data_IF_044137485522
#
_entry.id   IF_044137485522
#
_cell.length_a   1.000
_cell.length_b   1.000
_cell.length_c   1.000
_cell.angle_alpha   90.00
_cell.angle_beta   90.00
_cell.angle_gamma   90.00
#
_symmetry.space_group_name_H-M   'P 1'
#
loop_
_entity.id
_entity.type
_entity.pdbx_description
1 polymer ?
#
# COMPACT_ATOMS: atom_id res chain seq x y z
N UNK A 1 -27.98 -43.73 26.13
CA UNK A 1 -27.45 -43.43 24.44
C UNK A 1 -28.76 -44.03 24.14
N UNK A 2 -29.23 -42.79 23.68
CA UNK A 2 -30.77 -42.83 22.75
C UNK A 2 -30.55 -42.26 21.14
N UNK A 3 -30.04 -43.47 20.11
CA UNK A 3 -29.16 -43.46 19.03
C UNK A 3 -30.83 -42.96 18.12
N UNK A 4 -31.06 -41.55 18.08
CA UNK A 4 -32.01 -41.43 17.17
C UNK A 4 -31.52 -41.94 15.59
N UNK A 5 -32.84 -42.72 15.12
CA UNK A 5 -32.85 -43.14 13.88
C UNK A 5 -33.29 -42.18 13.06
N UNK A 6 -32.60 -41.70 11.47
CA UNK A 6 -33.36 -41.16 10.79
C UNK A 6 -34.69 -41.52 10.59
N UNK A 7 -35.48 -40.40 10.49
CA UNK A 7 -36.62 -40.99 9.91
C UNK A 7 -36.74 -40.97 8.30
N UNK A 8 -37.27 -41.94 7.70
CA UNK A 8 -37.05 -42.29 6.23
C UNK A 8 -37.64 -41.04 5.46
N UNK A 9 -37.11 -40.23 4.66
CA UNK A 9 -37.13 -39.11 3.96
C UNK A 9 -38.69 -39.15 2.99
N UNK A 10 -39.18 -38.42 2.55
CA UNK A 10 -40.58 -38.52 1.75
C UNK A 10 -39.93 -38.43 0.50
N UNK A 11 -39.98 -39.35 -0.48
CA UNK A 11 -39.90 -39.10 -1.93
C UNK A 11 -40.21 -37.73 -2.47
N UNK A 12 -41.63 -37.59 -2.51
CA UNK A 12 -41.85 -36.15 -2.74
C UNK A 12 -41.06 -34.69 -1.74
N UNK A 13 -41.24 -35.15 -0.84
CA UNK A 13 -40.36 -33.96 -0.23
C UNK A 13 -38.95 -33.82 -0.89
N UNK A 14 -37.82 -34.87 -0.93
CA UNK A 14 -36.72 -34.78 -1.40
C UNK A 14 -36.67 -34.26 -2.81
N UNK A 15 -37.91 -34.63 -3.90
CA UNK A 15 -37.94 -33.74 -5.16
C UNK A 15 -38.45 -32.43 -5.10
N UNK A 16 -39.06 -32.18 -4.24
CA UNK A 16 -39.19 -30.33 -3.90
C UNK A 16 -38.33 -29.76 -3.64
N UNK A 17 -37.48 -30.02 -2.54
CA UNK A 17 -36.13 -29.87 -2.00
C UNK A 17 -35.10 -29.58 -3.06
N UNK A 18 -35.06 -31.01 -4.11
CA UNK A 18 -33.81 -30.67 -5.22
C UNK A 18 -34.56 -29.94 -6.21
N UNK A 19 -35.82 -29.32 -6.82
CA UNK A 19 -36.23 -28.53 -7.62
C UNK A 19 -36.29 -27.25 -6.89
N UNK A 20 -35.97 -26.76 -5.98
CA UNK A 20 -36.09 -25.39 -5.15
C UNK A 20 -33.86 -25.59 -4.93
N UNK A 21 -33.92 -25.82 -4.92
CA UNK A 21 -32.03 -26.12 -4.77
C UNK A 21 -31.37 -25.74 -6.56
N UNK A 22 -32.17 -26.40 -7.45
CA UNK A 22 -32.10 -26.09 -8.53
C UNK A 22 -32.30 -24.70 -9.25
N UNK A 23 -33.25 -24.03 -8.65
CA UNK A 23 -33.72 -23.37 -8.58
C UNK A 23 -33.03 -22.03 -8.25
N UNK A 24 -32.51 -21.92 -7.23
CA UNK A 24 -31.22 -21.00 -6.46
C UNK A 24 -30.17 -21.09 -7.58
N UNK A 25 -29.46 -22.52 -7.84
CA UNK A 25 -28.34 -22.03 -8.99
C UNK A 25 -28.66 -21.39 -9.91
N UNK A 26 -30.17 -21.74 -10.30
CA UNK A 26 -30.28 -21.20 -11.92
C UNK A 26 -30.27 -19.42 -11.96
N UNK A 27 -30.73 -19.06 -10.33
CA UNK A 27 -31.01 -17.55 -10.40
C UNK A 27 -29.46 -17.12 -10.17
N UNK A 28 -28.54 -17.84 -9.39
CA UNK A 28 -27.19 -17.68 -9.36
C UNK A 28 -26.67 -17.22 -10.64
N UNK A 29 -27.05 -18.33 -11.27
CA UNK A 29 -26.28 -18.10 -12.62
C UNK A 29 -26.72 -17.10 -13.57
N UNK A 30 -27.85 -16.48 -13.46
CA UNK A 30 -28.26 -15.08 -14.26
C UNK A 30 -27.25 -14.26 -13.98
N UNK A 31 -26.30 -13.82 -13.13
CA UNK A 31 -25.61 -12.98 -13.18
C UNK A 31 -24.19 -13.33 -14.11
N UNK A 32 -24.03 -14.72 -13.16
CA UNK A 32 -22.56 -14.75 -13.57
C UNK A 32 -22.51 -15.26 -15.18
N UNK A 33 -23.81 -15.80 -15.78
CA UNK A 33 -23.66 -16.20 -17.90
C UNK A 33 -23.31 -14.09 -18.33
N UNK A 34 -23.67 -13.37 -17.45
CA UNK A 34 -23.37 -12.09 -17.69
C UNK A 34 -21.92 -11.77 -18.03
N UNK A 35 -20.89 -12.20 -16.81
CA UNK A 35 -19.74 -12.28 -16.79
C UNK A 35 -19.76 -10.70 -15.84
N UNK A 36 -20.82 -10.77 -15.27
CA UNK A 36 -20.50 -9.61 -14.09
C UNK A 36 -19.63 -9.24 -12.83
N UNK A 37 -18.60 -10.28 -12.70
CA UNK A 37 -17.54 -10.20 -11.82
C UNK A 37 -16.33 -9.96 -12.65
N UNK A 38 -16.05 -9.95 -13.89
CA UNK A 38 -15.13 -9.81 -14.77
C UNK A 38 -15.10 -8.58 -15.22
N UNK A 39 -16.58 -8.41 -15.65
CA UNK A 39 -16.71 -6.90 -16.09
C UNK A 39 -16.54 -5.74 -15.20
N UNK A 40 -17.11 -6.21 -13.73
CA UNK A 40 -16.59 -5.14 -12.63
C UNK A 40 -14.91 -5.12 -12.92
N UNK A 41 -14.15 -6.22 -12.87
CA UNK A 41 -13.01 -6.23 -12.56
C UNK A 41 -12.31 -5.53 -13.34
N UNK A 42 -12.83 -5.48 -14.87
CA UNK A 42 -12.24 -4.83 -15.89
C UNK A 42 -12.41 -2.75 -15.57
N UNK A 43 -13.85 -2.66 -15.13
CA UNK A 43 -14.27 -1.35 -14.70
C UNK A 43 -13.14 -0.71 -13.74
N UNK A 44 -12.75 -1.42 -12.72
CA UNK A 44 -12.08 -0.94 -11.18
C UNK A 44 -10.53 -1.13 -11.71
N UNK A 45 -10.39 -1.80 -12.67
CA UNK A 45 -9.18 -1.49 -13.69
C UNK A 45 -9.15 -0.67 -14.32
N UNK A 46 -9.94 -0.49 -14.77
CA UNK A 46 -9.82 0.99 -16.07
C UNK A 46 -9.64 2.49 -14.65
N UNK A 47 -10.81 2.61 -14.15
CA UNK A 47 -10.52 3.55 -13.00
C UNK A 47 -9.15 3.70 -12.63
N UNK A 48 -8.18 2.64 -11.88
CA UNK A 48 -7.02 2.65 -11.29
C UNK A 48 -6.09 2.91 -12.09
N UNK A 49 -5.97 2.69 -13.42
CA UNK A 49 -4.88 2.93 -14.55
C UNK A 49 -5.33 4.53 -14.61
N UNK A 50 -6.36 4.84 -15.27
CA UNK A 50 -6.54 6.15 -15.38
C UNK A 50 -6.51 7.06 -14.37
N UNK A 51 -6.61 6.76 -12.57
CA UNK A 51 -6.43 7.61 -11.53
C UNK A 51 -4.74 7.93 -11.11
N UNK A 52 -3.90 6.90 -12.33
CA UNK A 52 -2.48 7.02 -12.07
C UNK A 52 -1.89 8.31 -12.02
N UNK A 53 -1.67 8.62 -13.80
CA UNK A 53 -1.34 9.89 -13.43
C UNK A 53 -1.93 11.59 -12.63
N UNK A 54 -3.29 11.48 -12.36
CA UNK A 54 -3.66 12.26 -11.68
C UNK A 54 -3.27 12.26 -9.95
N UNK A 55 -3.42 11.34 -9.50
CA UNK A 55 -2.46 11.32 -8.43
C UNK A 55 -1.06 11.38 -8.14
N UNK A 56 0.16 10.51 -9.17
CA UNK A 56 0.90 11.68 -9.47
C UNK A 56 1.05 13.04 -9.56
N UNK A 57 0.72 13.73 -10.51
CA UNK A 57 0.70 15.56 -10.38
C UNK A 57 0.17 15.67 -9.17
N UNK A 58 -0.58 15.03 -8.22
CA UNK A 58 -1.50 15.64 -7.07
C UNK A 58 0.37 15.70 -6.32
N UNK A 59 1.20 14.50 -5.81
CA UNK A 59 1.93 14.33 -5.12
C UNK A 59 3.46 15.34 -5.78
N UNK A 60 3.52 15.63 -6.66
CA UNK A 60 4.37 16.89 -7.27
C UNK A 60 3.65 17.73 -6.68
N UNK A 61 2.52 18.12 -6.81
CA UNK A 61 2.22 19.46 -6.67
C UNK A 61 2.46 19.93 -5.38
N UNK A 62 2.63 18.50 -4.20
CA UNK A 62 2.45 18.76 -2.67
C UNK A 62 4.54 18.57 -2.65
N UNK A 63 5.36 18.64 -3.69
CA UNK A 63 6.60 18.73 -3.38
C UNK A 63 7.20 17.58 -3.73
N UNK A 64 7.19 16.37 -3.87
CA UNK A 64 7.63 15.01 -4.31
C UNK A 64 8.31 15.17 -5.21
N UNK A 65 9.64 14.81 -5.06
CA UNK A 65 10.72 14.91 -5.87
C UNK A 65 11.27 13.58 -6.66
N UNK A 66 11.16 12.82 -6.24
CA UNK A 66 11.68 11.35 -6.12
C UNK A 66 10.42 10.42 -7.29
N UNK A 67 11.60 9.26 -7.45
CA UNK A 67 10.53 8.13 -8.18
C UNK A 67 10.70 8.83 -9.70
N UNK A 68 10.75 9.56 -10.39
CA UNK A 68 10.28 9.90 -11.71
C UNK A 68 10.28 8.58 -12.55
N UNK A 69 10.38 7.49 -12.42
CA UNK A 69 10.48 6.17 -13.32
C UNK A 69 8.67 5.92 -13.02
N UNK A 70 8.17 6.11 -11.88
CA UNK A 70 6.43 6.28 -11.66
C UNK A 70 5.71 6.92 -12.72
N UNK A 71 6.45 7.98 -13.17
CA UNK A 71 5.84 9.07 -13.75
C UNK A 71 5.86 8.20 -15.26
N UNK A 72 6.72 7.76 -15.55
CA UNK A 72 7.26 7.04 -17.00
C UNK A 72 6.11 5.31 -16.91
N UNK A 73 6.53 4.90 -15.66
CA UNK A 73 5.36 3.95 -15.80
C UNK A 73 4.17 4.20 -15.55
N UNK A 74 3.51 5.13 -14.80
CA UNK A 74 1.85 5.06 -15.06
C UNK A 74 1.71 5.74 -16.58
N UNK A 75 2.24 6.10 -17.22
CA UNK A 75 2.18 6.63 -18.90
C UNK A 75 2.27 5.19 -19.48
N UNK A 76 3.05 4.15 -19.22
CA UNK A 76 3.28 3.11 -20.16
C UNK A 76 2.10 1.98 -19.89
N UNK A 77 1.63 2.13 -18.28
CA UNK A 77 0.38 1.53 -17.85
C UNK A 77 -0.84 2.01 -18.38
N UNK A 78 -1.28 3.02 -18.60
CA UNK A 78 -2.04 3.89 -19.18
C UNK A 78 -2.09 3.31 -20.99
N UNK A 79 -1.10 3.67 -21.72
CA UNK A 79 -1.10 2.80 -23.21
C UNK A 79 -1.42 1.78 -23.56
N UNK A 80 -0.90 0.71 -22.52
CA UNK A 80 -0.75 -0.79 -22.53
C UNK A 80 -2.33 -1.40 -22.27
N UNK A 81 -3.10 -0.74 -21.32
CA UNK A 81 -3.96 -1.12 -20.93
C UNK A 81 -5.47 -0.64 -21.85
N UNK A 82 -5.36 0.25 -22.35
CA UNK A 82 -6.23 0.76 -24.05
C UNK A 82 -6.23 -0.40 -25.11
N UNK A 83 -5.66 -1.43 -25.32
CA UNK A 83 -5.41 -2.59 -26.19
C UNK A 83 -5.84 -3.62 -25.10
N UNK A 84 -5.70 -4.21 -23.87
CA UNK A 84 -5.58 -5.09 -22.94
C UNK A 84 -7.71 -4.81 -22.88
N UNK A 85 -7.56 -3.60 -22.45
CA UNK A 85 -9.43 -3.55 -21.97
C UNK A 85 -10.09 -3.68 -22.63
N UNK A 86 -9.71 -3.23 -24.72
CA UNK A 86 -10.35 -3.44 -25.85
C UNK A 86 -10.45 -5.23 -26.07
N UNK A 87 -9.60 -5.61 -26.06
CA UNK A 87 -9.52 -7.30 -25.83
C UNK A 87 -10.25 -8.27 -25.23
N UNK A 88 -10.49 -7.51 -23.88
CA UNK A 88 -11.02 -8.38 -22.53
C UNK A 88 -12.70 -7.61 -22.74
N UNK A 89 -12.76 -6.68 -22.98
CA UNK A 89 -14.01 -6.36 -23.77
C UNK A 89 -14.79 -7.13 -24.82
N UNK A 90 -13.80 -6.99 -25.86
CA UNK A 90 -14.54 -7.87 -27.13
C UNK A 90 -14.09 -9.36 -26.71
N UNK A 91 -13.50 -10.22 -25.38
CA UNK A 91 -14.00 -11.49 -25.31
C UNK A 91 -15.20 -12.04 -24.91
N UNK A 92 -15.50 -10.86 -23.88
CA UNK A 92 -16.98 -11.00 -23.00
C UNK A 92 -17.39 -10.83 -23.73
N UNK A 93 -17.89 -10.22 -24.83
CA UNK A 93 -19.36 -9.80 -25.73
C UNK A 93 -19.30 -11.09 -26.43
N UNK A 94 -17.90 -12.10 -26.97
CA UNK A 94 -18.01 -13.20 -27.56
C UNK A 94 -18.73 -14.29 -26.40
N UNK A 95 -18.58 -14.18 -25.37
CA UNK A 95 -19.04 -15.38 -24.53
C UNK A 95 -20.62 -15.16 -23.82
N UNK A 96 -20.78 -13.88 -23.21
CA UNK A 96 -22.20 -13.73 -22.91
C UNK A 96 -23.51 -14.26 -23.43
N UNK A 97 -23.31 -14.00 -24.99
CA UNK A 97 -24.82 -14.36 -25.81
C UNK A 97 -24.61 -15.93 -25.50
N UNK A 98 -23.57 -17.02 -25.88
CA UNK A 98 -23.45 -17.81 -25.86
C UNK A 98 -23.96 -18.85 -24.40
N UNK A 99 -22.89 -18.33 -23.66
CA UNK A 99 -23.51 -19.03 -21.82
C UNK A 99 -25.08 -18.23 -21.30
N UNK A 100 -25.73 -17.18 -22.21
CA UNK A 100 -27.31 -16.76 -22.14
C UNK A 100 -28.08 -17.85 -22.61
N UNK A 101 -27.76 -18.00 -24.07
CA UNK A 101 -28.18 -18.97 -25.10
C UNK A 101 -28.21 -20.29 -24.14
N UNK A 102 -27.02 -20.97 -23.20
CA UNK A 102 -27.13 -22.14 -22.80
C UNK A 102 -28.04 -22.48 -21.71
N UNK A 103 -28.25 -21.03 -20.46
CA UNK A 103 -29.05 -21.00 -19.83
C UNK A 103 -30.46 -20.87 -19.97
N UNK A 104 -31.00 -20.53 -21.09
CA UNK A 104 -32.16 -19.80 -21.46
C UNK A 104 -33.03 -21.58 -21.95
N UNK A 105 -31.78 -22.48 -22.30
CA UNK A 105 -32.28 -24.13 -22.50
C UNK A 105 -32.41 -24.68 -21.37
N UNK A 106 -31.57 -24.74 -20.32
CA UNK A 106 -31.56 -24.79 -19.02
C UNK A 106 -32.92 -24.17 -18.04
N UNK A 107 -33.59 -22.82 -18.87
CA UNK A 107 -34.44 -22.62 -17.87
C UNK A 107 -35.80 -23.40 -18.76
N UNK A 108 -35.94 -24.11 -20.23
CA UNK A 108 -37.02 -24.81 -20.63
C UNK A 108 -36.87 -26.04 -20.37
N UNK A 109 -35.99 -26.53 -19.49
CA UNK A 109 -35.89 -28.04 -19.05
C UNK A 109 -36.60 -27.80 -17.90
N UNK A 110 -35.48 -26.73 -16.84
CA UNK A 110 -36.81 -26.60 -15.75
C UNK A 110 -38.29 -26.65 -15.85
N UNK A 111 -38.73 -25.67 -16.88
CA UNK A 111 -40.30 -25.89 -16.52
C UNK A 111 -40.63 -27.18 -17.07
N UNK A 112 -40.21 -28.08 -18.17
CA UNK A 112 -40.60 -29.34 -18.02
C UNK A 112 -40.91 -30.13 -16.97
N UNK A 113 -38.99 -29.84 -16.18
CA UNK A 113 -39.24 -31.01 -15.13
C UNK A 113 -40.38 -30.47 -14.04
N UNK A 114 -40.53 -29.30 -13.73
CA UNK A 114 -41.90 -28.82 -13.12
C UNK A 114 -43.19 -29.09 -13.46
N UNK A 115 -43.21 -29.36 -14.71
CA UNK A 115 -44.88 -29.75 -15.15
C UNK A 115 -44.78 -31.08 -14.93
N UNK A 116 -43.86 -32.15 -14.84
CA UNK A 116 -43.66 -33.63 -15.00
C UNK A 116 -43.61 -33.77 -13.21
N UNK A 117 -43.62 -32.98 -12.02
CA UNK A 117 -42.98 -33.35 -11.03
C UNK A 117 -44.76 -34.16 -10.52
N UNK A 118 -45.52 -34.82 -10.93
CA UNK A 118 -46.20 -36.04 -10.87
C UNK A 118 -46.40 -36.88 -10.86
N UNK A 119 -44.85 -37.38 -11.46
CA UNK A 119 -44.40 -38.85 -11.95
C UNK A 119 -43.05 -38.82 -11.44
N UNK A 120 -42.97 -39.07 -10.32
CA UNK A 120 -41.61 -39.00 -9.88
C UNK A 120 -40.74 -39.74 -10.56
N UNK A 121 -40.48 -40.37 -11.08
CA UNK A 121 -39.33 -41.22 -12.05
C UNK A 121 -38.90 -40.73 -13.02
N UNK A 122 -39.97 -39.72 -13.82
CA UNK A 122 -39.75 -38.76 -14.67
C UNK A 122 -38.98 -37.35 -14.32
N UNK A 123 -39.54 -37.08 -13.32
CA UNK A 123 -39.39 -35.45 -12.68
C UNK A 123 -37.51 -36.29 -12.18
N UNK A 124 -37.43 -36.79 -11.62
CA UNK A 124 -36.16 -37.42 -11.06
C UNK A 124 -34.95 -37.24 -12.14
N UNK A 125 -35.52 -38.22 -12.69
CA UNK A 125 -34.26 -38.07 -14.29
C UNK A 125 -33.87 -36.33 -15.11
N UNK A 126 -35.20 -36.05 -15.07
CA UNK A 126 -35.09 -34.88 -15.79
C UNK A 126 -34.61 -34.19 -14.55
N UNK A 127 -34.55 -33.95 -13.17
CA UNK A 127 -33.91 -33.32 -12.08
C UNK A 127 -32.05 -33.69 -12.25
N UNK A 128 -31.99 -35.04 -12.80
CA UNK A 128 -30.87 -35.21 -13.09
C UNK A 128 -30.15 -34.86 -13.77
N UNK A 129 -30.42 -34.73 -15.09
CA UNK A 129 -30.09 -33.95 -16.31
C UNK A 129 -30.12 -32.94 -16.32
N UNK A 130 -31.02 -31.80 -16.03
CA UNK A 130 -30.53 -30.38 -15.54
C UNK A 130 -29.81 -29.69 -14.46
N UNK A 131 -29.30 -30.45 -13.54
CA UNK A 131 -28.19 -30.46 -12.76
C UNK A 131 -27.20 -30.92 -13.14
N UNK A 132 -26.84 -31.63 -14.04
CA UNK A 132 -25.77 -31.30 -14.78
C UNK A 132 -25.62 -30.87 -16.31
N UNK A 133 -26.64 -29.97 -16.98
CA UNK A 133 -26.91 -29.18 -17.71
C UNK A 133 -25.83 -28.23 -16.89
N UNK A 134 -26.66 -27.34 -15.58
CA UNK A 134 -26.20 -26.80 -14.38
C UNK A 134 -24.93 -26.61 -14.57
N UNK A 135 -24.14 -27.53 -13.97
CA UNK A 135 -22.72 -27.80 -13.63
C UNK A 135 -21.90 -27.30 -14.89
N UNK A 136 -22.34 -27.98 -16.56
CA UNK A 136 -21.79 -27.85 -17.31
C UNK A 136 -22.00 -26.00 -17.79
N UNK A 137 -22.88 -25.90 -17.22
CA UNK A 137 -22.74 -24.02 -17.40
C UNK A 137 -21.64 -23.29 -16.33
N UNK A 138 -21.58 -24.10 -15.14
CA UNK A 138 -21.01 -23.15 -14.17
C UNK A 138 -19.39 -23.24 -14.80
N UNK A 139 -19.41 -24.63 -15.18
CA UNK A 139 -17.71 -24.86 -15.73
C UNK A 139 -17.65 -23.91 -16.92
N UNK A 140 -18.50 -23.73 -17.93
CA UNK A 140 -17.91 -22.68 -19.02
C UNK A 140 -17.88 -21.27 -18.64
N UNK A 141 -18.68 -20.75 -17.80
CA UNK A 141 -19.07 -19.24 -16.93
C UNK A 141 -17.28 -19.19 -16.35
N UNK A 142 -17.03 -20.07 -15.34
CA UNK A 142 -15.59 -20.00 -14.63
C UNK A 142 -14.41 -20.02 -15.59
N UNK A 143 -14.00 -20.69 -17.00
CA UNK A 143 -13.38 -21.29 -18.15
C UNK A 143 -13.33 -19.53 -18.97
N UNK A 144 -14.24 -19.18 -19.32
CA UNK A 144 -14.80 -17.81 -20.17
C UNK A 144 -13.76 -16.20 -19.07
N UNK A 145 -14.41 -16.46 -17.70
CA UNK A 145 -13.70 -16.15 -16.62
C UNK A 145 -12.18 -15.80 -16.54
N UNK A 146 -11.80 -17.17 -16.30
CA UNK A 146 -10.33 -17.55 -16.64
C UNK A 146 -9.72 -17.21 -17.69
N UNK A 147 -10.34 -17.02 -18.87
CA UNK A 147 -9.35 -16.38 -20.42
C UNK A 147 -9.45 -15.59 -20.14
N UNK A 148 -10.54 -14.42 -19.82
CA UNK A 148 -10.46 -13.19 -19.83
C UNK A 148 -9.73 -12.40 -18.83
N UNK A 149 -9.71 -13.14 -17.58
CA UNK A 149 -8.78 -12.08 -16.21
C UNK A 149 -7.45 -12.83 -17.12
N UNK A 150 -7.15 -14.40 -17.35
CA UNK A 150 -5.90 -14.43 -17.85
C UNK A 150 -5.01 -13.58 -18.76
N UNK A 151 -6.07 -13.09 -19.73
CA UNK A 151 -5.60 -12.40 -20.67
C UNK A 151 -5.14 -11.11 -20.25
N UNK A 152 -5.15 -10.20 -18.78
CA UNK A 152 -4.30 -8.36 -18.25
C UNK A 152 -4.15 -9.38 -16.91
N UNK A 153 -4.19 -10.31 -15.80
CA UNK A 153 -3.60 -10.79 -14.98
C UNK A 153 -2.32 -9.97 -14.01
N UNK A 154 -0.79 -10.11 -15.34
CA UNK A 154 0.09 -9.57 -15.00
C UNK A 154 0.11 -8.11 -15.16
N UNK A 155 -0.68 -7.63 -15.85
CA UNK A 155 -0.71 -6.44 -15.81
C UNK A 155 -1.41 -5.65 -14.83
N UNK A 156 -2.51 -6.29 -14.71
CA UNK A 156 -3.52 -6.48 -13.11
C UNK A 156 -1.83 -5.95 -12.08
N UNK A 157 -0.95 -6.83 -12.01
CA UNK A 157 -0.54 -7.03 -10.56
C UNK A 157 0.90 -5.55 -10.98
N UNK A 158 1.29 -5.14 -12.03
CA UNK A 158 1.59 -4.41 -12.43
C UNK A 158 1.48 -2.69 -12.13
N UNK A 159 -0.51 -2.92 -12.25
CA UNK A 159 -0.76 -1.78 -11.63
C UNK A 159 -0.86 -1.65 -10.44
N UNK A 160 -1.28 -2.83 -9.79
CA UNK A 160 -1.27 -2.84 -8.11
C UNK A 160 0.25 -2.27 -7.55
N UNK A 161 1.01 -3.10 -7.95
CA UNK A 161 2.54 -2.64 -7.64
C UNK A 161 2.68 -1.02 -7.37
N UNK A 162 2.08 -0.47 -8.72
CA UNK A 162 2.33 0.92 -8.85
C UNK A 162 1.30 2.07 -8.21
N UNK A 163 0.10 1.63 -7.94
CA UNK A 163 -0.72 2.03 -7.10
C UNK A 163 -0.84 1.71 -5.16
N UNK A 164 -0.05 1.40 -5.34
CA UNK A 164 0.13 0.82 -3.65
C UNK A 164 1.56 1.72 -3.66
N UNK A 165 2.79 1.95 -4.22
CA UNK A 165 3.65 2.28 -3.97
C UNK A 165 3.38 3.95 -4.04
N UNK A 166 2.23 4.51 -4.91
CA UNK A 166 1.71 5.71 -4.81
C UNK A 166 0.82 6.02 -3.78
N UNK A 167 0.03 5.01 -3.21
CA UNK A 167 -0.39 4.70 -1.62
C UNK A 167 0.61 5.85 -0.38
N UNK A 168 2.00 4.85 -0.58
CA UNK A 168 2.84 5.21 0.37
C UNK A 168 3.55 6.56 0.36
N UNK A 169 3.69 7.04 -0.95
CA UNK A 169 3.84 8.51 -1.24
C UNK A 169 2.92 9.27 -0.65
N UNK A 170 1.49 9.35 -0.84
CA UNK A 170 0.66 10.21 -1.01
C UNK A 170 0.41 10.19 0.85
N UNK A 171 0.62 8.89 1.76
CA UNK A 171 0.17 9.02 2.80
C UNK A 171 1.97 10.06 3.79
N UNK A 172 2.88 9.13 3.19
CA UNK A 172 4.69 9.99 3.25
C UNK A 172 3.55 11.92 3.06
N UNK A 173 3.40 12.24 2.00
CA UNK A 173 2.79 13.82 1.88
C UNK A 173 2.17 13.99 3.00
N UNK A 174 1.39 13.47 3.17
CA UNK A 174 0.39 13.90 4.00
C UNK A 174 0.63 13.86 5.03
N UNK A 175 1.78 13.19 5.59
CA UNK A 175 2.24 13.09 7.07
C UNK A 175 3.26 14.20 6.99
N UNK A 176 3.90 14.74 5.93
CA UNK A 176 4.61 15.64 5.58
C UNK A 176 4.12 17.35 5.86
N UNK A 177 2.48 17.31 5.51
CA UNK A 177 1.84 18.24 5.66
C UNK A 177 1.38 18.62 7.02
N UNK A 178 1.67 17.81 7.86
CA UNK A 178 1.39 17.70 9.53
C UNK A 178 2.42 17.86 10.41
N UNK A 179 3.52 17.61 9.62
CA UNK A 179 5.08 17.99 10.23
C UNK A 179 5.39 19.09 10.99
N UNK A 180 5.92 18.99 12.29
CA UNK A 180 6.17 20.23 13.13
C UNK A 180 7.91 20.69 12.46
N UNK A 181 8.29 20.17 11.86
CA UNK A 181 9.55 21.09 11.47
C UNK A 181 9.68 21.13 9.84
N UNK A 182 10.07 21.88 9.27
CA UNK A 182 10.40 22.21 7.65
C UNK A 182 11.16 21.50 6.92
N UNK A 183 11.25 21.13 6.03
CA UNK A 183 12.35 21.03 4.62
C UNK A 183 13.38 21.73 4.60
N UNK A 184 14.06 21.53 4.62
CA UNK A 184 15.25 22.52 3.90
C UNK A 184 14.57 22.98 2.47
N UNK A 185 15.60 24.32 1.86
CA UNK A 185 15.43 24.51 0.35
C UNK A 185 16.29 23.08 -0.16
N UNK A 186 15.53 22.71 -0.78
CA UNK A 186 16.01 21.51 -2.31
C UNK A 186 16.19 20.11 -1.33
N UNK A 187 15.65 19.68 -0.08
CA UNK A 187 15.40 18.83 0.80
C UNK A 187 14.53 17.83 0.50
N UNK A 188 14.47 16.68 -0.39
CA UNK A 188 13.49 15.90 -0.37
C UNK A 188 13.00 14.86 0.50
N UNK A 189 12.16 14.51 0.80
CA UNK A 189 11.48 13.78 1.80
C UNK A 189 11.31 12.65 0.63
N UNK A 190 12.02 11.19 1.72
CA UNK A 190 12.43 10.17 0.64
C UNK A 190 11.11 8.78 0.98
N UNK A 191 11.48 9.00 2.44
CA UNK A 191 10.19 7.57 3.12
C UNK A 191 9.89 8.39 4.30
N UNK A 192 8.47 7.48 4.80
CA UNK A 192 8.07 7.61 6.15
C UNK A 192 7.73 6.73 6.58
N UNK A 193 7.65 6.16 7.77
CA UNK A 193 7.14 4.66 8.56
C UNK A 193 6.57 5.49 10.04
N UNK A 194 5.15 4.96 10.37
CA UNK A 194 5.13 4.74 11.67
C UNK A 194 6.31 4.24 12.36
N UNK A 195 6.63 4.42 13.52
CA UNK A 195 7.78 3.96 14.68
C UNK A 195 7.53 4.90 15.76
N UNK A 196 8.03 3.66 16.83
CA UNK A 196 8.53 3.63 18.23
C UNK A 196 10.07 3.89 18.40
N UNK A 197 9.99 4.86 19.34
CA UNK A 197 11.23 5.28 19.50
C UNK A 197 11.61 4.60 21.02
N UNK A 198 12.60 3.41 21.27
CA UNK A 198 12.48 2.56 22.62
C UNK A 198 13.70 3.69 23.08
N UNK A 199 13.47 4.20 23.94
CA UNK A 199 14.46 5.18 24.90
C UNK A 199 14.35 4.31 26.77
N UNK A 200 15.56 4.55 26.94
CA UNK A 200 16.03 4.09 28.14
C UNK A 200 15.15 4.66 29.17
N UNK A 201 13.70 3.93 29.38
CA UNK A 201 12.82 4.73 30.24
C UNK A 201 11.58 3.96 30.35
N UNK A 202 10.19 4.61 30.89
CA UNK A 202 8.96 3.81 30.92
C UNK A 202 8.77 4.41 29.37
N UNK A 203 8.67 5.41 29.01
CA UNK A 203 8.27 6.28 27.56
C UNK A 203 8.81 6.20 26.57
N UNK A 204 7.98 5.12 26.07
CA UNK A 204 8.35 4.84 24.13
C UNK A 204 7.65 5.67 23.26
N UNK A 205 8.14 6.68 22.96
CA UNK A 205 7.28 7.85 21.79
C UNK A 205 7.00 7.36 20.81
N UNK A 206 5.65 7.28 20.49
CA UNK A 206 4.77 6.92 19.52
C UNK A 206 4.82 8.38 18.16
N UNK A 207 4.87 7.67 16.87
CA UNK A 207 5.14 8.47 16.46
C UNK A 207 5.41 8.10 14.66
N UNK A 208 6.14 9.01 13.77
CA UNK A 208 6.73 9.19 12.31
C UNK A 208 7.99 8.81 12.40
N UNK A 209 8.55 8.11 12.08
CA UNK A 209 10.00 8.27 11.67
C UNK A 209 10.21 8.46 10.11
N UNK A 210 10.64 10.22 9.50
CA UNK A 210 10.98 10.47 8.62
C UNK A 210 12.45 10.29 7.92
N UNK A 211 12.49 9.58 6.66
CA UNK A 211 13.76 9.99 6.16
C UNK A 211 14.14 11.23 4.65
N UNK A 212 14.71 11.81 4.80
CA UNK A 212 14.77 12.70 3.89
C UNK A 212 16.42 12.88 3.39
N UNK A 213 16.78 12.95 1.78
CA UNK A 213 18.05 12.76 1.42
C UNK A 213 19.22 13.63 2.05
N UNK A 214 18.89 13.95 3.14
CA UNK A 214 19.55 14.92 4.16
C UNK A 214 19.61 14.55 5.73
N UNK A 215 18.31 14.33 6.08
CA UNK A 215 18.26 13.89 7.98
C UNK A 215 17.39 12.26 7.72
N UNK A 216 17.58 11.80 9.06
CA UNK A 216 17.04 10.68 9.77
C UNK A 216 16.08 11.55 10.95
N UNK A 217 14.60 12.00 10.79
CA UNK A 217 13.95 12.37 11.57
C UNK A 217 12.55 11.33 12.45
N UNK A 218 12.55 12.57 13.95
CA UNK A 218 11.76 11.18 14.32
C UNK A 218 10.55 12.18 15.17
N UNK A 219 9.35 12.13 14.88
CA UNK A 219 8.53 13.19 15.59
C UNK A 219 7.45 12.49 16.23
N UNK A 220 7.36 12.68 17.56
CA UNK A 220 6.33 12.02 18.03
C UNK A 220 4.85 12.79 17.54
N UNK A 221 3.88 11.80 17.66
CA UNK A 221 2.65 12.39 17.30
C UNK A 221 1.83 11.06 18.09
N UNK A 222 1.52 11.50 19.51
CA UNK A 222 0.49 10.36 19.92
C UNK A 222 -0.72 11.10 21.06
N UNK A 223 -1.58 10.34 21.32
CA UNK A 223 -2.71 10.96 22.50
C UNK A 223 -2.17 10.17 23.81
N UNK A 224 -1.69 10.98 24.33
CA UNK A 224 -1.81 10.31 25.54
C UNK A 224 -2.55 10.66 26.93
N UNK A 225 -2.73 9.61 27.84
CA UNK A 225 -3.76 9.73 28.63
C UNK A 225 -2.80 10.54 29.99
N UNK A 226 -3.72 12.21 30.29
CA UNK A 226 -2.66 12.97 31.17
C UNK A 226 -3.43 12.65 32.40
N UNK A 227 -4.58 12.33 32.42
CA UNK A 227 -4.92 12.13 34.21
C UNK A 227 -6.16 10.05 33.91
N UNK A 228 -5.72 9.89 34.77
CA UNK A 228 -6.50 8.24 35.25
C UNK A 228 -7.06 8.89 36.61
N UNK A 229 -8.43 7.90 36.61
CA UNK A 229 -9.58 7.75 37.83
C UNK A 229 -9.95 6.12 37.78
N UNK A 230 -9.77 5.57 38.68
CA UNK A 230 -9.92 4.28 38.79
C UNK A 230 -9.87 3.58 37.19
N UNK A 231 -8.91 3.38 37.10
CA UNK A 231 -7.80 3.01 35.38
C UNK A 231 -9.07 3.03 34.36
N UNK A 232 -9.77 4.44 34.75
CA UNK A 232 -10.38 5.02 33.25
C UNK A 232 -9.32 6.23 33.09
N UNK A 233 -9.23 6.37 31.78
CA UNK A 233 -8.54 7.64 31.00
C UNK A 233 -9.39 8.86 31.12
N UNK A 234 -9.44 9.85 31.85
CA UNK A 234 -10.15 11.78 32.06
C UNK A 234 -9.87 12.24 31.37
N UNK A 235 -8.74 12.64 30.98
CA UNK A 235 -8.26 13.43 30.01
C UNK A 235 -6.98 13.05 29.22
N UNK A 236 -7.05 13.13 27.87
CA UNK A 236 -6.00 13.20 26.67
C UNK A 236 -5.48 14.37 26.67
N UNK A 237 -3.90 14.26 25.88
CA UNK A 237 -3.39 15.43 25.41
C UNK A 237 -2.47 14.98 23.82
N UNK A 238 -2.80 15.70 22.95
CA UNK A 238 -1.84 15.08 22.04
C UNK A 238 -0.82 16.05 22.03
N UNK A 239 0.38 14.79 22.05
CA UNK A 239 1.98 15.35 21.52
C UNK A 239 2.63 15.46 20.38
N UNK A 240 2.57 16.63 20.00
CA UNK A 240 3.24 16.68 18.40
C UNK A 240 4.38 17.75 18.63
N UNK A 241 5.72 16.67 18.23
CA UNK A 241 7.09 17.54 18.26
C UNK A 241 7.94 16.41 17.81
N UNK A 242 9.11 17.31 17.20
CA UNK A 242 10.07 16.62 17.04
C UNK A 242 11.34 16.71 17.78
N UNK A 243 11.53 14.54 17.99
CA UNK A 243 12.65 14.73 19.39
C UNK A 243 13.34 14.83 18.83
N UNK A 244 14.19 13.67 17.05
CA UNK A 244 15.15 13.75 16.86
C UNK A 244 15.75 14.41 15.12
N UNK A 245 16.21 15.33 15.17
CA UNK A 245 16.94 15.53 13.73
C UNK A 245 18.21 15.49 13.48
N UNK A 246 18.73 14.18 13.10
CA UNK A 246 20.00 13.90 12.57
C UNK A 246 20.32 14.30 11.30
N UNK A 247 21.60 13.93 11.04
CA UNK A 247 21.87 14.39 9.27
C UNK A 247 22.51 13.19 9.00
N UNK A 248 22.29 12.57 8.05
CA UNK A 248 22.54 10.89 7.70
C UNK A 248 23.73 11.25 7.46
N UNK A 249 24.85 11.85 7.30
CA UNK A 249 26.17 12.50 7.21
C UNK A 249 26.49 11.84 8.47
N UNK A 250 26.33 12.01 9.59
CA UNK A 250 26.56 11.64 10.73
C UNK A 250 25.93 10.67 11.60
N UNK A 251 25.54 9.92 10.83
CA UNK A 251 24.86 8.39 10.68
C UNK A 251 26.24 7.14 10.29
N UNK A 252 26.87 6.96 11.74
CA UNK A 252 27.97 5.90 11.66
C UNK A 252 27.32 4.52 11.30
N UNK A 253 26.81 4.06 11.86
CA UNK A 253 25.74 2.23 11.75
C UNK A 253 24.09 2.49 11.57
N UNK A 254 23.71 1.83 10.74
CA UNK A 254 22.46 1.31 10.71
C UNK A 254 22.34 -0.27 10.81
N UNK A 255 21.79 -1.01 11.91
CA UNK A 255 21.59 -2.23 11.88
C UNK A 255 20.15 -2.37 11.72
N UNK A 256 19.69 -3.09 11.13
CA UNK A 256 18.27 -3.55 11.04
C UNK A 256 18.18 -5.25 11.64
N UNK A 257 17.45 -5.45 12.14
CA UNK A 257 16.92 -6.53 13.12
C UNK A 257 15.48 -7.07 13.21
N UNK A 258 14.96 -8.51 13.00
CA UNK A 258 13.69 -8.54 12.93
C UNK A 258 13.62 -9.68 14.45
N UNK A 259 12.64 -8.87 15.42
CA UNK A 259 12.36 -9.24 16.79
C UNK A 259 10.99 -9.76 17.13
N UNK A 260 10.09 -9.80 18.38
CA UNK A 260 9.55 -10.37 18.60
C UNK A 260 9.32 -11.81 18.33
N UNK A 261 7.93 -12.34 19.22
CA UNK A 261 7.30 -14.11 18.95
C UNK A 261 7.02 -14.08 17.39
N UNK A 262 8.47 -15.29 16.67
CA UNK A 262 8.58 -15.32 15.44
C UNK A 262 8.80 -14.32 14.22
N UNK A 263 9.67 -13.14 14.75
CA UNK A 263 10.04 -12.15 13.86
C UNK A 263 9.68 -11.27 13.38
N UNK A 264 8.31 -10.95 13.93
CA UNK A 264 7.10 -9.91 13.51
C UNK A 264 7.71 -8.64 13.42
N UNK A 265 8.16 -8.31 14.32
CA UNK A 265 8.62 -6.86 14.80
C UNK A 265 9.66 -6.37 14.07
N UNK A 266 10.01 -5.56 12.90
CA UNK A 266 11.07 -4.70 12.32
C UNK A 266 12.00 -3.79 13.16
N UNK A 267 13.13 -3.59 13.20
CA UNK A 267 13.58 -2.81 14.26
C UNK A 267 15.06 -2.11 13.61
N UNK A 268 15.03 -0.81 13.83
CA UNK A 268 16.40 -0.19 13.23
C UNK A 268 17.26 0.30 14.63
N UNK A 269 18.41 0.22 14.70
CA UNK A 269 19.41 0.25 15.38
C UNK A 269 20.36 1.26 14.75
N UNK A 270 20.34 2.86 14.85
CA UNK A 270 21.05 3.70 14.36
C UNK A 270 22.23 4.54 15.43
N UNK A 271 23.16 4.31 15.05
CA UNK A 271 24.24 4.86 15.64
C UNK A 271 25.25 6.66 15.32
N UNK A 272 25.01 7.28 15.88
CA UNK A 272 25.54 8.38 15.27
C UNK A 272 27.08 8.87 16.17
N UNK A 273 27.62 9.53 15.04
CA UNK A 273 28.78 10.33 15.31
C UNK A 273 29.25 10.83 17.02
N UNK A 274 30.28 11.41 17.44
CA UNK A 274 30.47 12.04 18.40
C UNK A 274 29.27 13.34 18.36
N UNK A 275 29.06 14.38 17.20
CA UNK A 275 28.51 15.27 17.37
C UNK A 275 26.96 15.35 16.86
N UNK A 276 26.93 14.41 16.73
CA UNK A 276 25.49 13.54 16.41
C UNK A 276 24.46 14.19 17.62
N UNK A 277 23.23 14.01 17.42
CA UNK A 277 21.82 14.51 17.86
C UNK A 277 22.02 13.55 19.36
N UNK A 278 22.25 12.75 19.05
CA UNK A 278 21.91 11.20 20.03
C UNK A 278 23.34 10.22 19.35
N UNK A 279 23.25 9.75 20.85
CA UNK A 279 24.69 8.48 20.45
C UNK A 279 23.97 7.34 19.64
N UNK A 280 23.06 6.65 20.19
CA UNK A 280 21.99 5.83 19.39
C UNK A 280 20.59 6.24 19.56
N UNK A 281 19.92 5.73 18.51
CA UNK A 281 18.09 5.45 18.73
C UNK A 281 17.93 4.18 18.17
N UNK A 282 17.08 3.41 18.73
CA UNK A 282 16.55 2.40 18.68
C UNK A 282 15.20 2.47 18.28
N UNK A 283 14.48 2.04 16.71
CA UNK A 283 13.03 2.50 16.69
C UNK A 283 12.81 0.87 15.90
N UNK A 284 11.36 0.74 16.47
CA UNK A 284 10.60 -0.50 16.06
C UNK A 284 9.68 0.78 14.90
N UNK A 285 9.90 -0.07 13.60
CA UNK A 285 8.90 0.83 12.81
C UNK A 285 7.75 -0.28 12.24
N UNK A 286 6.55 -0.02 11.98
CA UNK A 286 5.59 -0.58 11.67
C UNK A 286 4.83 -1.01 10.15
N UNK A 287 4.88 -2.10 9.15
CA UNK A 287 4.24 -2.34 8.41
C UNK A 287 5.16 -2.01 7.35
N UNK A 288 6.64 -1.82 7.13
CA UNK A 288 7.62 -2.00 6.48
C UNK A 288 9.16 -2.53 6.86
N UNK A 289 9.83 -3.34 5.99
CA UNK A 289 11.00 -3.84 6.32
C UNK A 289 12.08 -3.00 6.71
N UNK A 290 12.86 -3.80 7.92
CA UNK A 290 14.02 -2.94 8.26
C UNK A 290 15.21 -3.14 7.36
N UNK A 291 15.24 -3.92 6.89
CA UNK A 291 16.50 -3.94 5.45
C UNK A 291 16.03 -3.23 4.55
N UNK A 292 14.63 -2.90 4.21
CA UNK A 292 14.77 -2.34 2.99
C UNK A 292 14.82 -0.51 3.74
N UNK A 293 14.40 -0.16 5.09
CA UNK A 293 14.55 1.22 5.59
C UNK A 293 16.22 1.29 5.89
N UNK A 294 17.19 0.33 6.34
CA UNK A 294 18.65 0.31 6.46
C UNK A 294 19.16 0.85 5.04
N UNK A 295 18.90 0.43 3.58
CA UNK A 295 18.90 0.38 2.41
C UNK A 295 18.40 1.68 2.09
N UNK A 296 17.79 2.82 2.62
CA UNK A 296 17.46 3.64 2.16
C UNK A 296 18.23 4.50 2.72
N UNK A 297 18.65 4.55 3.80
CA UNK A 297 19.85 5.48 5.05
C UNK A 297 20.60 5.46 4.43
N UNK A 298 21.59 4.34 4.34
CA UNK A 298 22.69 4.02 3.29
C UNK A 298 22.53 4.65 1.79
N UNK A 299 21.58 4.93 0.98
CA UNK A 299 21.66 5.42 -0.13
C UNK A 299 21.50 7.31 0.15
N UNK A 300 20.25 7.28 1.12
CA UNK A 300 20.79 8.70 1.31
C UNK A 300 21.99 9.34 1.79
N UNK A 301 22.93 8.43 2.41
CA UNK A 301 24.21 8.84 3.29
C UNK A 301 25.04 8.84 1.81
N UNK A 302 25.27 8.11 0.97
CA UNK A 302 25.18 7.49 -0.45
C UNK A 302 25.21 9.08 -1.47
N UNK A 303 24.35 9.85 -1.21
CA UNK A 303 23.57 10.85 -1.93
C UNK A 303 22.86 10.16 -3.08
N UNK A 304 22.25 8.69 -3.26
CA UNK A 304 22.11 8.43 -4.66
C UNK A 304 20.70 8.60 -5.20
N UNK A 305 20.15 9.34 -3.69
CA UNK A 305 18.67 9.81 -4.38
C UNK A 305 18.72 11.37 -5.59
N UNK A 306 20.16 11.77 -5.44
CA UNK A 306 19.86 13.11 -6.26
C UNK A 306 20.22 12.86 -7.58
N UNK A 307 20.21 11.13 -8.50
CA UNK A 307 20.61 10.99 -9.30
C UNK A 307 19.01 10.35 -10.24
N UNK A 308 17.59 10.72 -8.64
CA UNK A 308 16.48 10.08 -9.30
C UNK A 308 15.57 10.88 -8.97
N UNK A 309 15.82 12.40 -8.56
CA UNK A 309 15.59 13.38 -8.76
C UNK A 309 14.79 13.39 -9.86
N UNK A 310 13.44 14.30 -10.02
CA UNK A 310 12.90 14.56 -11.31
C UNK A 310 13.55 15.95 -11.46
N UNK A 311 14.24 16.85 -11.16
CA UNK A 311 14.64 18.28 -11.17
C UNK A 311 15.99 18.01 -10.02
N UNK A 312 17.32 18.43 -11.46
CA UNK A 312 18.47 18.18 -10.46
C UNK A 312 18.94 19.65 -9.13
N UNK A 313 19.71 19.04 -8.49
CA UNK A 313 20.10 20.44 -7.58
C UNK A 313 20.80 21.12 -8.10
N UNK A 314 20.58 22.65 -8.47
CA UNK A 314 21.30 23.44 -8.75
C UNK A 314 22.93 23.47 -8.09
N UNK A 315 23.17 23.78 -9.48
CA UNK A 315 24.84 23.46 -8.88
C UNK A 315 25.44 24.81 -8.03
N UNK A 316 25.05 25.97 -8.53
CA UNK A 316 25.56 27.39 -7.80
C UNK A 316 24.92 27.10 -6.47
N UNK A 317 23.93 26.02 -5.68
CA UNK A 317 23.54 25.45 -4.33
C UNK A 317 24.65 24.86 -4.09
N UNK A 318 25.44 23.76 -4.30
CA UNK A 318 26.05 22.60 -4.23
C UNK A 318 27.25 23.22 -4.04
N UNK A 319 27.98 24.85 -5.05
CA UNK A 319 29.33 25.44 -5.01
C UNK A 319 29.38 26.16 -3.67
N UNK A 320 27.46 26.73 -3.22
CA UNK A 320 27.88 27.35 -1.70
C UNK A 320 28.36 26.44 -0.67
N UNK A 321 27.49 25.07 -0.94
CA UNK A 321 28.06 24.51 0.34
C UNK A 321 29.42 23.64 0.56
N UNK A 322 30.45 23.57 -0.52
CA UNK A 322 31.68 23.74 -0.93
C UNK A 322 32.54 24.64 -0.35
N UNK A 323 32.29 25.72 -0.96
CA UNK A 323 32.56 27.27 -0.14
C UNK A 323 32.66 27.71 1.02
N UNK A 324 31.54 27.09 1.67
CA UNK A 324 31.53 27.25 3.05
C UNK A 324 32.15 27.44 4.08
N UNK A 325 32.41 27.80 5.01
CA UNK A 325 33.87 28.04 6.06
C UNK A 325 33.71 26.84 6.80
N UNK A 326 35.15 26.10 7.04
CA UNK A 326 35.50 25.63 7.82
C UNK A 326 35.73 25.79 9.21
N UNK A 327 36.03 27.09 9.79
CA UNK A 327 36.26 27.54 10.81
C UNK A 327 35.48 28.63 11.25
N UNK A 328 35.18 29.32 12.58
CA UNK A 328 34.29 30.26 13.04
C UNK A 328 35.11 31.54 13.00
N UNK A 329 34.82 32.32 12.07
CA UNK A 329 35.24 33.74 11.91
C UNK A 329 35.47 34.66 13.79
N UNK A 330 34.87 34.55 14.56
CA UNK A 330 34.95 35.03 15.96
C UNK A 330 35.97 34.37 16.80
N UNK A 331 36.28 33.04 16.67
CA UNK A 331 36.94 32.45 17.60
C UNK A 331 37.77 31.13 17.25
N UNK A 332 37.89 31.31 15.93
CA UNK A 332 38.53 30.27 15.18
C UNK A 332 38.77 29.18 15.03
N UNK A 333 37.89 27.90 16.22
CA UNK A 333 37.04 26.82 16.15
C UNK A 333 36.64 26.42 15.17
N UNK A 334 36.98 24.99 15.21
CA UNK A 334 36.57 24.11 13.58
C UNK A 334 34.79 23.92 13.81
N UNK A 335 34.20 24.36 12.69
CA UNK A 335 32.77 23.73 12.60
C UNK A 335 32.87 22.30 12.17
N UNK A 336 31.95 21.33 13.38
CA UNK A 336 32.69 19.98 13.39
C UNK A 336 31.26 19.49 12.42
N UNK A 337 30.50 19.97 12.55
CA UNK A 337 28.95 19.64 12.21
C UNK A 337 28.98 19.62 10.57
N UNK A 338 28.26 18.42 9.87
CA UNK A 338 28.46 18.65 8.56
C UNK A 338 27.17 19.74 7.82
N UNK A 339 27.39 20.04 7.03
CA UNK A 339 26.17 21.73 6.42
C UNK A 339 25.66 20.97 5.12
N UNK A 340 24.56 21.09 5.48
CA UNK A 340 23.78 20.67 4.72
C UNK A 340 23.01 21.10 3.48
N UNK A 341 23.04 20.59 2.37
CA UNK A 341 21.89 21.44 1.26
C UNK A 341 20.75 22.84 1.46
N UNK A 342 20.91 23.85 1.28
CA UNK A 342 19.44 24.28 1.48
C UNK A 342 19.97 25.15 2.84
N UNK A 343 20.86 25.05 3.90
CA UNK A 343 21.17 25.79 5.09
C UNK A 343 21.40 27.02 4.98
N UNK A 344 21.06 27.94 5.18
CA UNK A 344 21.99 29.49 5.44
C UNK A 344 22.70 30.19 6.82
N UNK A 345 22.19 29.46 7.33
CA UNK A 345 23.54 29.46 8.34
C UNK A 345 23.28 28.76 9.53
N UNK A 346 25.00 28.72 9.73
CA UNK A 346 25.92 27.87 11.05
C UNK A 346 26.22 28.03 12.43
N UNK A 347 25.87 27.41 12.93
CA UNK A 347 25.92 28.22 14.91
C UNK A 347 27.34 27.09 15.30
N UNK A 348 28.37 27.93 15.50
CA UNK A 348 29.92 27.62 16.36
C UNK A 348 29.50 26.86 17.70
N UNK A 349 29.57 25.36 17.61
CA UNK A 349 29.48 25.02 18.83
C UNK A 349 30.32 25.21 20.33
N UNK A 350 31.37 25.69 19.58
CA UNK A 350 32.25 26.30 20.78
C UNK A 350 31.66 27.92 21.37
N UNK A 351 32.07 28.89 20.75
CA UNK A 351 31.36 30.21 21.17
C UNK A 351 29.79 31.04 21.05
N UNK A 352 29.10 30.32 19.78
CA UNK A 352 27.86 30.22 19.91
C UNK A 352 27.68 31.35 19.03
N UNK A 353 28.54 31.54 18.28
CA UNK A 353 28.78 32.66 16.68
C UNK A 353 27.90 31.99 15.96
N UNK A 354 27.18 32.59 15.11
CA UNK A 354 26.24 32.31 14.11
C UNK A 354 26.87 33.34 12.66
N UNK A 355 27.18 31.99 11.66
CA UNK A 355 28.07 33.01 10.76
C UNK A 355 26.60 32.66 9.71
N UNK A 356 26.39 33.68 8.65
CA UNK A 356 25.62 33.14 7.79
C UNK A 356 26.43 32.69 6.06
N UNK A 357 25.55 31.37 5.50
CA UNK A 357 26.06 31.01 4.35
C UNK A 357 26.19 31.87 3.08
#
# INVERSE_FOLDING_TARGET
MSSSTPTPSNPVQELTDRIQAIQWRMNSLQSSVLLSTVKDAVEDLDTTVNGLSARLAAVRAAGYVFDADLDKKAEALSRQWIQLRTNAQSQIAQQTPLLQGDLRRAETQMTNLVAQRANLTLANSLAAALESTLSGIESKVSAAEGVVQGSYDAFQNEVQEAGSRLTQIEWLMGQMAEATFQLLPTEGVVAAVEAKWDKEGKEDPKGVLFLTDQRLLFEQKEEVATKKVLFIATEKEKIHKLLLDGPVAQIDQVKASKKGLMGHEDHLDVSFSLDGPVRAAHFHINGQDCNLWAGLVSRAKAKDFDKERIAKVDQAVLDKIAAAPTKCGNCGSPFTKPIMRGQTEIKCDYCGAVTRL
#
